data_IF_974388329813
#
_entry.id   IF_974388329813
#
_cell.length_a   1.000
_cell.length_b   1.000
_cell.length_c   1.000
_cell.angle_alpha   90.00
_cell.angle_beta   90.00
_cell.angle_gamma   90.00
#
_symmetry.space_group_name_H-M   'P 1'
#
loop_
_entity.id
_entity.type
_entity.pdbx_description
1 polymer ?
#
# COMPACT_ATOMS: atom_id res chain seq x y z
N UNK A 1 -36.20 48.37 33.57
CA UNK A 1 -35.94 47.92 32.55
C UNK A 1 -34.79 47.30 32.34
N UNK A 2 -34.83 46.19 32.29
CA UNK A 2 -33.80 45.29 32.27
C UNK A 2 -33.34 44.83 30.77
N UNK A 3 -31.98 45.66 30.36
CA UNK A 3 -31.75 45.19 29.51
C UNK A 3 -30.75 43.17 29.28
N UNK A 4 -31.39 42.07 28.69
CA UNK A 4 -30.74 41.43 28.91
C UNK A 4 -29.72 41.14 28.02
N UNK A 5 -28.75 41.65 27.74
CA UNK A 5 -27.59 40.95 26.99
C UNK A 5 -26.91 39.57 26.97
N UNK A 6 -27.38 39.10 25.78
CA UNK A 6 -27.20 37.70 25.04
C UNK A 6 -26.46 37.38 24.55
N UNK A 7 -25.44 37.31 25.20
CA UNK A 7 -23.88 36.62 24.66
C UNK A 7 -24.31 35.23 23.87
N UNK A 8 -24.23 35.77 22.72
CA UNK A 8 -24.02 34.58 21.60
C UNK A 8 -22.77 33.96 21.55
N UNK A 9 -22.19 32.28 22.39
CA UNK A 9 -20.75 32.10 22.26
C UNK A 9 -21.13 30.96 20.83
N UNK A 10 -20.43 31.38 19.92
CA UNK A 10 -19.70 30.96 18.57
C UNK A 10 -19.27 30.12 18.66
N UNK A 11 -19.29 28.60 19.16
CA UNK A 11 -18.35 27.35 19.67
C UNK A 11 -17.75 27.57 17.82
N UNK A 12 -16.67 27.26 17.24
CA UNK A 12 -16.07 27.19 15.96
C UNK A 12 -15.44 25.92 15.88
N UNK A 13 -16.42 24.65 15.58
CA UNK A 13 -16.05 23.57 15.97
C UNK A 13 -15.08 23.21 14.33
N UNK A 14 -13.79 23.08 14.81
CA UNK A 14 -12.83 22.86 14.12
C UNK A 14 -13.08 21.13 13.64
N UNK A 15 -13.35 21.01 12.33
CA UNK A 15 -13.67 19.81 12.18
C UNK A 15 -11.94 19.60 11.10
N UNK A 16 -11.00 19.32 12.21
CA UNK A 16 -9.81 18.77 10.99
C UNK A 16 -10.46 17.46 10.67
N UNK A 17 -10.99 17.38 9.17
CA UNK A 17 -10.32 16.32 8.24
C UNK A 17 -9.14 15.66 8.05
N UNK A 18 -8.83 15.00 9.11
CA UNK A 18 -7.75 14.30 8.29
C UNK A 18 -8.21 13.22 7.66
N UNK A 19 -7.91 13.34 5.67
CA UNK A 19 -7.61 12.32 5.63
C UNK A 19 -6.76 11.48 5.04
N UNK A 20 -6.86 10.42 6.72
CA UNK A 20 -6.10 8.89 6.37
C UNK A 20 -7.04 8.09 5.54
N UNK A 21 -6.61 8.28 4.41
CA UNK A 21 -7.27 6.94 3.87
C UNK A 21 -6.46 5.56 3.92
N UNK A 22 -7.03 5.33 5.29
CA UNK A 22 -6.92 3.70 5.56
C UNK A 22 -7.80 2.65 4.89
N UNK A 23 -6.98 2.16 3.98
CA UNK A 23 -7.54 0.80 2.90
C UNK A 23 -7.49 0.31 3.80
N UNK A 24 -8.51 -0.30 4.17
CA UNK A 24 -9.17 -1.62 5.00
C UNK A 24 -8.74 -2.66 4.19
N UNK A 25 -8.13 -3.14 3.99
CA UNK A 25 -8.01 -4.71 3.01
C UNK A 25 -8.75 -5.45 3.39
N UNK A 26 -9.65 -5.67 2.90
CA UNK A 26 -10.96 -7.41 3.06
C UNK A 26 -9.60 -8.90 3.28
N UNK A 27 -9.20 -9.74 3.47
CA UNK A 27 -8.06 -10.30 3.44
C UNK A 27 -8.49 -11.51 2.68
N UNK A 28 -9.70 -11.49 2.29
CA UNK A 28 -10.03 -12.69 1.66
C UNK A 28 -10.05 -12.68 0.12
N UNK A 29 -9.67 -11.85 -0.71
CA UNK A 29 -9.33 -11.99 -2.45
C UNK A 29 -8.69 -13.26 -2.45
N UNK A 30 -8.77 -13.48 -3.39
CA UNK A 30 -8.15 -15.06 -3.99
C UNK A 30 -8.19 -14.12 -5.53
N UNK A 31 -6.83 -14.46 -6.12
CA UNK A 31 -6.62 -14.42 -7.51
C UNK A 31 -7.51 -15.56 -8.61
N UNK A 32 -8.10 -15.65 -9.15
CA UNK A 32 -9.06 -16.91 -9.91
C UNK A 32 -8.17 -16.55 -11.34
N UNK A 33 -7.18 -18.07 -11.36
CA UNK A 33 -6.43 -17.64 -12.34
C UNK A 33 -7.27 -18.27 -13.77
N UNK A 34 -8.60 -18.71 -13.52
CA UNK A 34 -9.22 -18.81 -14.75
C UNK A 34 -9.75 -17.38 -15.61
N UNK A 35 -10.05 -16.77 -14.78
CA UNK A 35 -9.96 -15.10 -15.07
C UNK A 35 -9.47 -14.26 -15.17
N UNK A 36 -8.54 -14.69 -13.70
CA UNK A 36 -7.15 -13.34 -13.85
C UNK A 36 -5.96 -13.52 -14.82
N UNK A 37 -5.74 -12.27 -15.50
CA UNK A 37 -4.85 -12.19 -16.31
C UNK A 37 -3.62 -11.09 -16.02
N UNK A 38 -2.19 -11.99 -15.91
CA UNK A 38 -0.91 -11.46 -15.25
C UNK A 38 -0.58 -10.29 -16.62
N UNK A 39 -0.38 -9.40 -16.07
CA UNK A 39 -0.08 -8.07 -16.75
C UNK A 39 1.34 -7.78 -16.18
N UNK A 40 1.84 -8.06 -14.88
CA UNK A 40 3.05 -7.28 -14.57
C UNK A 40 3.93 -8.69 -13.71
N UNK A 41 5.25 -8.30 -13.83
CA UNK A 41 5.83 -9.65 -12.80
C UNK A 41 7.19 -8.98 -12.70
N UNK A 42 7.37 -8.93 -11.55
CA UNK A 42 9.13 -8.68 -11.03
C UNK A 42 9.83 -9.63 -9.80
N UNK A 43 10.79 -9.51 -9.65
CA UNK A 43 11.55 -9.79 -8.83
C UNK A 43 11.92 -8.80 -7.71
N UNK A 44 12.03 -9.50 -6.19
CA UNK A 44 12.85 -8.79 -5.58
C UNK A 44 14.28 -8.69 -5.33
N UNK A 45 14.65 -7.48 -4.93
CA UNK A 45 16.33 -7.12 -4.67
C UNK A 45 15.86 -6.47 -3.46
N UNK A 46 16.92 -7.03 -2.25
CA UNK A 46 16.84 -6.68 -0.72
C UNK A 46 18.00 -5.65 -1.05
N UNK A 47 18.00 -4.98 0.19
CA UNK A 47 18.66 -3.73 0.18
C UNK A 47 20.49 -4.43 1.51
N UNK A 48 20.78 -3.89 1.48
CA UNK A 48 21.85 -3.71 2.44
C UNK A 48 22.04 -4.42 3.79
N UNK A 49 22.40 -5.66 4.28
CA UNK A 49 21.75 -5.88 5.09
C UNK A 49 20.92 -6.93 5.78
N UNK A 50 20.13 -6.88 4.51
CA UNK A 50 18.33 -7.72 4.63
C UNK A 50 18.91 -8.71 3.97
N UNK A 51 18.61 -10.11 3.99
CA UNK A 51 18.26 -10.96 3.35
C UNK A 51 16.43 -11.65 2.63
N UNK A 52 16.70 -12.01 1.69
CA UNK A 52 15.16 -12.47 1.06
C UNK A 52 15.16 -12.83 -0.23
N UNK A 53 13.99 -13.02 -0.77
CA UNK A 53 13.32 -13.17 -2.21
C UNK A 53 12.31 -13.29 -2.32
N UNK A 54 11.89 -13.18 -3.82
CA UNK A 54 10.23 -13.52 -3.82
C UNK A 54 10.10 -12.99 -5.21
N UNK A 55 8.69 -12.96 -5.70
CA UNK A 55 8.33 -12.46 -7.04
C UNK A 55 6.95 -11.64 -6.41
N UNK A 56 6.93 -10.43 -7.02
CA UNK A 56 5.50 -9.56 -7.30
C UNK A 56 4.86 -10.31 -8.53
N UNK A 57 3.55 -10.46 -8.74
CA UNK A 57 3.30 -10.48 -9.95
C UNK A 57 1.48 -9.49 -9.64
N UNK A 58 1.00 -8.45 -10.35
CA UNK A 58 0.19 -7.90 -10.97
C UNK A 58 -1.07 -8.38 -12.05
N UNK A 59 -2.14 -8.79 -11.42
CA UNK A 59 -3.31 -9.03 -12.10
C UNK A 59 -4.37 -7.99 -12.70
N UNK A 60 -4.93 -8.60 -13.71
CA UNK A 60 -6.10 -7.55 -14.34
C UNK A 60 -7.01 -8.79 -13.81
N UNK A 61 -8.21 -8.79 -13.04
CA UNK A 61 -9.61 -9.30 -13.09
C UNK A 61 -10.33 -8.74 -12.75
N UNK A 62 -11.64 -8.93 -13.77
CA UNK A 62 -12.89 -8.30 -13.69
C UNK A 62 -12.55 -6.96 -13.40
N UNK A 63 -11.94 -5.72 -13.99
CA UNK A 63 -11.72 -4.50 -14.20
C UNK A 63 -11.00 -3.97 -12.66
N UNK A 64 -10.24 -4.90 -11.86
CA UNK A 64 -9.88 -4.90 -10.78
C UNK A 64 -8.21 -5.03 -11.09
N UNK A 65 -7.36 -4.65 -10.08
CA UNK A 65 -6.10 -4.84 -9.94
C UNK A 65 -5.57 -5.40 -9.33
N UNK A 66 -5.12 -6.59 -9.25
CA UNK A 66 -4.61 -7.26 -7.58
C UNK A 66 -3.24 -7.58 -8.26
N UNK A 67 -1.93 -7.61 -6.49
CA UNK A 67 -0.75 -7.88 -6.46
C UNK A 67 -0.97 -9.12 -5.41
N UNK A 68 0.12 -9.85 -5.73
CA UNK A 68 0.42 -11.01 -5.14
C UNK A 68 1.81 -11.13 -5.25
N UNK A 69 2.59 -12.05 -3.86
CA UNK A 69 3.81 -11.92 -3.17
C UNK A 69 3.94 -13.39 -3.55
N UNK A 70 4.58 -14.10 -4.14
CA UNK A 70 4.86 -15.12 -4.54
C UNK A 70 6.87 -15.73 -4.71
N UNK A 71 6.69 -17.12 -3.99
CA UNK A 71 7.63 -17.73 -3.49
C UNK A 71 8.67 -17.03 -2.76
N UNK A 72 8.21 -16.26 -1.70
CA UNK A 72 8.73 -15.37 -1.25
C UNK A 72 9.04 -15.76 0.76
N UNK A 73 10.39 -15.15 0.82
CA UNK A 73 10.74 -15.15 2.18
C UNK A 73 11.56 -13.86 2.18
N UNK A 74 11.78 -13.11 3.54
CA UNK A 74 12.38 -12.03 3.67
C UNK A 74 12.42 -11.99 5.16
N UNK A 75 13.58 -11.10 5.81
CA UNK A 75 14.04 -10.95 7.28
C UNK A 75 12.83 -10.17 7.94
N UNK A 76 12.95 -10.48 9.03
CA UNK A 76 11.51 -10.42 9.82
C UNK A 76 11.61 -8.48 10.28
N UNK A 77 10.72 -7.70 10.21
CA UNK A 77 10.78 -6.70 10.74
C UNK A 77 9.39 -6.30 11.50
N UNK A 78 9.67 -4.70 12.27
CA UNK A 78 8.72 -4.85 13.62
C UNK A 78 7.30 -4.42 12.88
N UNK A 79 7.51 -4.08 11.50
CA UNK A 79 5.72 -2.61 10.49
C UNK A 79 6.47 -3.15 9.50
N UNK A 80 6.41 -4.36 8.73
CA UNK A 80 6.60 -4.15 7.36
C UNK A 80 5.28 -3.86 6.77
N UNK A 81 5.55 -3.07 5.62
CA UNK A 81 4.44 -2.72 4.41
C UNK A 81 4.56 -2.89 3.24
N UNK A 82 3.42 -3.41 2.42
CA UNK A 82 3.61 -3.59 0.85
C UNK A 82 3.34 -1.84 -0.10
N UNK A 83 4.00 -1.02 -0.27
CA UNK A 83 4.08 -0.03 -0.87
C UNK A 83 4.24 -0.11 -2.56
N UNK A 84 3.43 0.96 -3.12
CA UNK A 84 3.66 1.07 -4.68
C UNK A 84 4.52 1.93 -4.63
N UNK A 85 5.28 2.95 -5.59
CA UNK A 85 6.18 3.84 -5.23
C UNK A 85 6.22 4.44 -6.57
N UNK A 86 6.39 5.65 -6.58
CA UNK A 86 6.88 6.33 -7.96
C UNK A 86 8.14 6.08 -8.32
N UNK A 87 8.97 5.74 -7.44
CA UNK A 87 10.30 5.63 -7.50
C UNK A 87 11.16 4.35 -6.30
N UNK A 88 12.08 4.21 -6.63
CA UNK A 88 12.83 2.92 -6.17
C UNK A 88 12.88 3.12 -4.54
N UNK A 89 12.59 4.51 -3.96
CA UNK A 89 12.18 5.05 -2.31
C UNK A 89 11.07 5.19 -1.94
N UNK A 90 10.49 5.30 -0.84
CA UNK A 90 9.57 5.56 -0.19
C UNK A 90 9.28 6.76 -0.12
N UNK A 91 9.06 7.60 -1.34
CA UNK A 91 9.03 9.05 -1.33
C UNK A 91 7.58 9.68 -1.83
N UNK A 92 7.00 9.06 -2.84
CA UNK A 92 5.68 8.85 -2.95
C UNK A 92 4.87 7.82 -3.47
N UNK A 93 4.12 7.05 -3.10
CA UNK A 93 3.81 6.15 -2.71
C UNK A 93 2.12 6.00 -2.05
N UNK A 94 1.97 4.82 -2.76
CA UNK A 94 0.48 4.39 -2.40
C UNK A 94 0.99 3.06 -1.05
N UNK A 95 0.66 2.94 0.17
CA UNK A 95 -0.03 1.91 1.46
C UNK A 95 -0.73 1.45 1.16
N UNK A 96 -0.49 -0.18 0.35
CA UNK A 96 -0.87 -1.55 0.47
C UNK A 96 -1.18 -2.30 1.36
N UNK A 97 -0.94 -2.00 2.25
CA UNK A 97 -1.06 -2.16 3.83
C UNK A 97 0.17 -3.85 4.34
N UNK A 98 0.02 -4.16 5.59
CA UNK A 98 0.99 -5.06 6.14
C UNK A 98 1.34 -5.98 4.81
N UNK A 99 2.66 -6.36 5.13
CA UNK A 99 3.70 -7.39 4.47
C UNK A 99 2.50 -8.78 5.19
N UNK A 100 1.94 -9.41 4.09
CA UNK A 100 1.63 -10.97 4.43
C UNK A 100 1.87 -11.80 2.85
N UNK A 101 2.51 -12.75 2.60
CA UNK A 101 2.81 -13.29 1.63
C UNK A 101 1.66 -13.87 1.24
N UNK A 102 0.66 -14.12 1.82
CA UNK A 102 -0.67 -15.09 1.77
C UNK A 102 -1.87 -13.86 1.51
N UNK A 103 -1.16 -12.96 1.18
CA UNK A 103 -2.64 -11.78 0.98
C UNK A 103 -2.30 -11.09 -0.31
N UNK A 104 -3.33 -11.31 -0.86
CA UNK A 104 -4.10 -10.43 -2.38
C UNK A 104 -3.79 -9.33 -1.46
N UNK A 105 -3.10 -8.10 -2.39
CA UNK A 105 -3.32 -7.15 -2.26
C UNK A 105 -4.18 -6.11 -3.01
N UNK A 106 -5.36 -5.54 -2.87
CA UNK A 106 -6.06 -4.76 -4.15
C UNK A 106 -5.74 -3.66 -4.35
N UNK A 107 -5.34 -3.12 -5.52
CA UNK A 107 -4.76 -2.08 -6.20
C UNK A 107 -5.78 -1.33 -6.58
N UNK A 108 -5.61 0.20 -5.87
CA UNK A 108 -7.07 1.41 -6.22
C UNK A 108 -7.39 1.58 -7.71
N UNK A 109 -8.46 1.73 -8.41
CA UNK A 109 -8.82 1.95 -9.63
C UNK A 109 -7.49 3.52 -10.48
N UNK A 110 -7.76 4.52 -9.28
CA UNK A 110 -7.00 5.81 -9.39
C UNK A 110 -5.52 5.90 -9.78
N UNK A 111 -4.88 4.80 -9.33
CA UNK A 111 -3.11 4.71 -9.23
C UNK A 111 -2.93 3.95 -10.75
N UNK A 112 -2.33 4.84 -11.36
CA UNK A 112 -1.59 4.28 -12.80
C UNK A 112 -0.14 3.90 -12.68
N UNK A 113 -0.58 2.40 -12.74
CA UNK A 113 0.80 1.35 -12.95
C UNK A 113 1.66 1.84 -14.08
N UNK A 114 1.91 3.11 -14.81
CA UNK A 114 3.04 3.37 -15.39
C UNK A 114 3.53 4.48 -14.60
N UNK A 115 3.01 4.95 -13.61
CA UNK A 115 3.36 5.88 -12.78
C UNK A 115 4.25 5.32 -11.48
N UNK A 116 3.24 4.44 -10.83
CA UNK A 116 3.56 3.75 -9.61
C UNK A 116 4.12 2.52 -9.86
N UNK A 117 5.59 2.47 -10.36
CA UNK A 117 5.98 1.22 -11.04
C UNK A 117 6.64 0.36 -10.08
N UNK A 118 7.24 0.63 -8.90
CA UNK A 118 8.18 0.12 -8.15
C UNK A 118 6.91 -0.39 -7.32
N UNK A 119 6.90 -1.90 -6.24
CA UNK A 119 6.79 -2.52 -5.50
C UNK A 119 8.09 -2.15 -4.90
N UNK A 120 7.49 -2.00 -3.44
CA UNK A 120 8.55 -1.41 -2.26
C UNK A 120 8.15 -2.78 -0.95
N UNK A 121 9.10 -2.90 -0.38
CA UNK A 121 8.71 -3.57 1.07
C UNK A 121 9.35 -2.82 2.12
N UNK A 122 9.04 -2.50 2.73
CA UNK A 122 9.51 -1.15 3.78
C UNK A 122 8.71 -1.13 5.23
N UNK A 123 9.89 -0.81 5.89
CA UNK A 123 9.82 -0.50 7.86
C UNK A 123 9.05 0.49 7.72
N UNK A 124 7.72 0.92 8.14
CA UNK A 124 7.36 2.00 8.70
C UNK A 124 7.81 2.61 9.57
N UNK A 125 7.96 1.83 10.63
CA UNK A 125 8.06 1.83 12.05
C UNK A 125 9.30 2.38 12.08
N UNK A 126 10.66 2.31 11.38
CA UNK A 126 12.14 2.15 11.38
C UNK A 126 12.81 2.59 10.07
N UNK A 127 11.70 3.57 9.10
CA UNK A 127 11.48 4.09 7.88
C UNK A 127 13.41 3.76 7.36
N UNK A 128 12.84 2.07 6.98
CA UNK A 128 14.20 1.47 6.52
C UNK A 128 13.22 0.66 5.55
N UNK A 129 13.86 0.62 4.16
CA UNK A 129 13.27 -0.05 3.04
C UNK A 129 14.43 -1.54 2.96
N UNK A 130 13.31 -2.62 2.57
CA UNK A 130 13.67 -3.30 2.68
C UNK A 130 13.93 -4.42 1.71
N UNK A 131 13.11 -4.03 0.64
CA UNK A 131 13.32 -4.55 -0.73
C UNK A 131 12.47 -3.74 -1.64
N UNK A 132 12.88 -3.74 -3.02
CA UNK A 132 12.31 -3.46 -4.12
C UNK A 132 12.55 -4.06 -5.65
N UNK A 133 11.16 -4.48 -6.13
CA UNK A 133 10.74 -4.73 -7.25
C UNK A 133 10.30 -3.72 -8.27
N UNK A 134 10.99 -3.77 -9.81
CA UNK A 134 10.30 -3.23 -10.59
C UNK A 134 9.45 -4.10 -11.30
N UNK A 135 8.07 -4.34 -11.45
CA UNK A 135 7.54 -5.40 -12.37
C UNK A 135 7.25 -4.27 -13.87
N UNK A 136 7.47 -5.40 -14.45
CA UNK A 136 7.12 -5.09 -15.90
C UNK A 136 6.56 -6.17 -16.74
#
# INVERSE_FOLDING_TARGET
MRKFLILSLSVFSLISCEKEGKFTQTNNQKINLNSAVLIKTGQFATTSGISGFGSVKIYAENNLRKLALENYTIDNGPDLKVYLSTTDEPNTFVNLGNLNPETVYMIPNSVDLNVYKYVLIHCQQYNHLFAISLPN
#
